data_IF_485474687821
#
_entry.id   IF_485474687821
#
_cell.length_a   1.000
_cell.length_b   1.000
_cell.length_c   1.000
_cell.angle_alpha   90.00
_cell.angle_beta   90.00
_cell.angle_gamma   90.00
#
_symmetry.space_group_name_H-M   'P 1'
#
loop_
_entity.id
_entity.type
_entity.pdbx_description
1 polymer ?
#
# COMPACT_ATOMS: atom_id res chain seq x y z
N UNK A 1 -4.73 8.99 27.17
CA UNK A 1 -4.39 7.87 26.65
C UNK A 1 -2.53 8.14 26.16
N UNK A 2 -1.48 7.43 27.23
CA UNK A 2 -0.35 7.52 27.12
C UNK A 2 0.46 8.44 26.00
N UNK A 3 0.97 9.40 25.77
CA UNK A 3 1.53 9.74 24.84
C UNK A 3 3.01 8.63 25.15
N UNK A 4 3.08 7.60 24.23
CA UNK A 4 4.66 6.50 24.01
C UNK A 4 5.41 7.57 23.84
N UNK A 5 6.56 7.49 24.62
CA UNK A 5 7.51 8.24 24.15
C UNK A 5 8.84 7.77 23.39
N UNK A 6 7.58 7.26 22.31
CA UNK A 6 8.65 6.90 20.94
C UNK A 6 9.43 7.73 20.46
N UNK A 7 10.95 7.91 20.17
CA UNK A 7 11.42 8.82 19.82
C UNK A 7 10.99 9.79 18.30
N UNK A 8 10.59 11.03 18.74
CA UNK A 8 10.06 11.41 17.47
C UNK A 8 10.83 11.24 15.80
N UNK A 9 11.88 10.83 15.79
CA UNK A 9 12.53 10.56 14.44
C UNK A 9 12.44 9.74 14.42
N UNK A 10 12.50 8.21 15.09
CA UNK A 10 11.72 6.73 14.55
C UNK A 10 10.25 6.87 14.49
N UNK A 11 9.51 8.01 14.51
CA UNK A 11 8.15 7.89 14.37
C UNK A 11 8.03 8.62 12.80
N UNK A 12 8.48 9.29 12.48
CA UNK A 12 8.96 10.01 11.58
C UNK A 12 9.73 8.80 10.78
N UNK A 13 10.76 8.31 10.54
CA UNK A 13 11.38 7.12 9.76
C UNK A 13 10.16 6.22 9.40
N UNK A 14 9.25 5.80 10.37
CA UNK A 14 7.97 4.49 10.26
C UNK A 14 7.34 5.09 9.06
N UNK A 15 6.30 6.55 9.25
CA UNK A 15 5.57 7.18 8.69
C UNK A 15 6.41 7.64 6.67
N UNK A 16 7.64 7.48 6.70
CA UNK A 16 8.02 7.69 5.32
C UNK A 16 8.27 6.36 4.87
N UNK A 17 8.74 5.37 5.36
CA UNK A 17 8.95 4.44 4.94
C UNK A 17 7.49 3.53 4.64
N UNK A 18 6.31 3.63 5.31
CA UNK A 18 5.36 3.68 5.24
C UNK A 18 4.98 3.81 4.10
N UNK A 19 5.37 5.61 3.47
CA UNK A 19 4.97 5.93 2.23
C UNK A 19 5.85 5.22 1.49
N UNK A 20 6.58 5.47 1.22
CA UNK A 20 7.94 5.04 -0.16
C UNK A 20 7.55 3.50 -0.34
N UNK A 21 7.11 2.59 1.12
CA UNK A 21 6.29 1.22 0.17
C UNK A 21 5.13 1.69 -0.65
N UNK A 22 4.19 2.13 -0.37
CA UNK A 22 3.25 2.73 -1.04
C UNK A 22 3.40 3.57 -3.00
N UNK A 23 4.97 4.11 -2.92
CA UNK A 23 5.35 4.43 -3.81
C UNK A 23 5.85 3.27 -4.78
N UNK A 24 6.76 2.67 -4.21
CA UNK A 24 7.56 1.62 -5.29
C UNK A 24 6.36 0.55 -5.25
N UNK A 25 5.35 0.33 -4.93
CA UNK A 25 4.09 -0.70 -5.25
C UNK A 25 3.79 -0.14 -6.78
N UNK A 26 3.18 1.50 -7.26
CA UNK A 26 2.75 1.74 -8.03
C UNK A 26 4.29 2.33 -8.73
N UNK A 27 5.19 2.27 -9.07
CA UNK A 27 5.87 2.62 -9.17
C UNK A 27 6.81 1.25 -10.24
N UNK A 28 6.57 0.36 -9.39
CA UNK A 28 7.01 -1.42 -10.30
C UNK A 28 6.42 -1.68 -11.14
N UNK A 29 5.23 -1.71 -11.72
CA UNK A 29 4.12 -2.03 -12.08
C UNK A 29 4.19 -1.59 -13.73
N UNK A 30 5.02 -0.13 -14.13
CA UNK A 30 5.05 0.36 -15.55
C UNK A 30 6.28 -0.56 -16.45
N UNK A 31 7.59 -0.92 -15.59
CA UNK A 31 8.45 -1.72 -16.09
C UNK A 31 7.80 -3.63 -16.23
N UNK A 32 7.18 -3.87 -14.91
CA UNK A 32 6.70 -5.09 -14.91
C UNK A 32 5.42 -5.42 -16.06
N UNK A 33 5.19 -4.20 -16.16
CA UNK A 33 3.73 -4.61 -17.82
C UNK A 33 4.66 -5.36 -18.80
N UNK A 34 5.48 -4.89 -19.20
CA UNK A 34 6.17 -5.60 -20.16
C UNK A 34 6.91 -6.91 -20.08
N UNK A 35 6.88 -6.94 -19.01
CA UNK A 35 7.44 -8.71 -18.82
C UNK A 35 6.27 -9.74 -18.63
N UNK A 36 5.15 -9.33 -18.08
CA UNK A 36 3.81 -10.03 -17.73
C UNK A 36 3.15 -9.89 -19.00
N UNK A 37 3.24 -9.06 -19.92
CA UNK A 37 2.71 -9.18 -21.07
C UNK A 37 3.75 -10.24 -22.27
N UNK A 38 5.02 -10.21 -21.78
CA UNK A 38 5.28 -10.84 -22.53
C UNK A 38 5.75 -12.63 -22.21
N UNK A 39 5.65 -12.53 -20.92
CA UNK A 39 5.40 -13.81 -20.11
C UNK A 39 3.74 -14.90 -20.41
N UNK A 40 2.65 -13.68 -20.00
CA UNK A 40 1.44 -14.25 -20.77
C UNK A 40 0.75 -13.54 -22.13
N UNK A 41 2.17 -14.24 -23.57
CA UNK A 41 1.18 -13.81 -24.35
C UNK A 41 0.42 -14.22 -25.20
N UNK A 42 -0.18 -15.25 -24.46
CA UNK A 42 -1.37 -16.41 -25.04
C UNK A 42 -2.79 -15.38 -23.99
N UNK A 43 -2.22 -14.62 -23.07
CA UNK A 43 -3.22 -14.50 -22.23
C UNK A 43 -4.14 -13.12 -23.12
N UNK A 44 -5.53 -13.14 -22.66
CA UNK A 44 -6.64 -12.14 -22.80
C UNK A 44 -6.25 -10.59 -22.48
N UNK A 45 -5.46 -9.48 -23.63
CA UNK A 45 -5.06 -8.41 -23.43
C UNK A 45 -5.68 -7.39 -22.49
N UNK A 46 -7.00 -7.57 -22.35
CA UNK A 46 -8.10 -7.09 -21.12
C UNK A 46 -7.33 -7.77 -19.75
N UNK A 47 -6.93 -8.90 -19.70
CA UNK A 47 -6.57 -9.35 -18.60
C UNK A 47 -5.43 -9.31 -17.60
N UNK A 48 -4.55 -8.71 -18.31
CA UNK A 48 -2.94 -7.53 -18.28
C UNK A 48 -3.27 -6.73 -18.00
N UNK A 49 -4.57 -5.77 -18.65
CA UNK A 49 -4.89 -4.24 -18.10
C UNK A 49 -5.34 -4.49 -16.79
N UNK A 50 -6.29 -5.74 -16.39
CA UNK A 50 -6.54 -5.45 -15.23
C UNK A 50 -5.55 -5.96 -13.97
N UNK A 51 -4.71 -6.56 -14.29
CA UNK A 51 -3.47 -6.78 -13.58
C UNK A 51 -2.72 -5.44 -12.98
N UNK A 52 -3.33 -4.33 -13.95
CA UNK A 52 -2.31 -2.69 -13.58
C UNK A 52 -3.73 -2.43 -12.43
N UNK A 53 -4.82 -2.18 -12.96
CA UNK A 53 -5.85 -1.60 -12.63
C UNK A 53 -6.42 -2.14 -11.31
N UNK A 54 -6.75 -3.47 -10.92
CA UNK A 54 -6.97 -4.49 -9.71
C UNK A 54 -6.62 -3.62 -8.50
N UNK A 55 -5.32 -3.40 -8.33
CA UNK A 55 -4.77 -2.70 -6.96
C UNK A 55 -5.58 -1.51 -6.79
N UNK A 56 -6.08 -0.40 -8.16
CA UNK A 56 -6.46 0.48 -7.34
C UNK A 56 -7.61 0.88 -6.82
N UNK A 57 -8.35 -0.48 -7.45
CA UNK A 57 -10.11 -0.55 -7.32
C UNK A 57 -10.09 -1.23 -6.06
N UNK A 58 -9.37 -2.15 -5.34
CA UNK A 58 -8.95 -2.45 -4.37
C UNK A 58 -8.46 -1.77 -3.14
N UNK A 59 -7.58 -0.72 -3.53
CA UNK A 59 -7.21 0.57 -2.53
C UNK A 59 -8.44 1.11 -2.31
N UNK A 60 -9.44 2.21 -3.37
CA UNK A 60 -10.44 2.61 -3.13
C UNK A 60 -11.56 1.57 -1.99
N UNK A 61 -11.83 0.57 -2.54
CA UNK A 61 -12.88 -0.22 -1.40
C UNK A 61 -12.57 -0.09 -0.32
N UNK A 62 -10.83 -0.59 -0.07
CA UNK A 62 -10.53 -0.65 1.22
C UNK A 62 -10.44 0.62 2.22
N UNK A 63 -10.38 1.83 1.59
CA UNK A 63 -10.44 3.07 1.80
C UNK A 63 -11.51 3.17 2.57
N UNK A 64 -13.13 3.56 1.69
CA UNK A 64 -13.81 3.20 2.10
C UNK A 64 -14.18 2.23 3.31
N UNK A 65 -14.22 1.06 3.56
CA UNK A 65 -14.07 0.50 4.99
C UNK A 65 -13.00 0.76 5.85
N UNK A 66 -12.00 1.83 5.64
CA UNK A 66 -10.93 1.73 6.84
C UNK A 66 -11.73 2.13 8.16
N UNK A 67 -12.64 3.45 8.19
CA UNK A 67 -13.07 3.84 8.88
C UNK A 67 -13.88 2.46 9.97
N UNK A 68 -14.37 2.01 9.11
CA UNK A 68 -14.95 0.84 10.14
C UNK A 68 -13.66 -0.56 10.36
N UNK A 69 -12.98 -0.77 9.84
CA UNK A 69 -11.93 -1.58 10.45
C UNK A 69 -11.12 -0.97 11.93
N UNK A 70 -11.11 0.51 11.79
CA UNK A 70 -10.59 1.44 12.95
C UNK A 70 -11.48 1.36 14.02
N UNK A 71 -12.64 0.98 13.94
CA UNK A 71 -13.65 0.77 15.13
C UNK A 71 -13.68 -0.23 15.75
N UNK A 72 -13.17 -1.56 15.25
CA UNK A 72 -12.81 -2.89 14.73
C UNK A 72 -11.60 -3.60 15.81
N UNK A 73 -10.67 -2.82 15.03
CA UNK A 73 -9.36 -3.16 15.02
C UNK A 73 -8.46 -2.22 15.42
N UNK A 74 -7.18 -2.44 16.63
CA UNK A 74 -6.22 -1.34 17.12
C UNK A 74 -5.59 -0.80 15.68
N UNK A 75 -4.94 0.37 16.00
CA UNK A 75 -4.31 0.99 14.52
C UNK A 75 -3.28 0.09 14.18
N UNK A 76 -2.50 -0.34 15.68
CA UNK A 76 -1.25 -1.65 15.49
C UNK A 76 -1.18 -2.51 14.32
N UNK A 77 -2.28 -3.46 15.02
CA UNK A 77 -3.12 -5.31 14.03
C UNK A 77 -3.40 -4.18 12.77
N UNK A 78 -3.72 -3.00 12.53
CA UNK A 78 -4.16 -2.92 10.84
C UNK A 78 -3.07 -2.62 10.51
N UNK A 79 -1.82 -2.06 10.68
CA UNK A 79 -0.43 -1.52 10.61
C UNK A 79 0.59 -2.96 10.26
N UNK A 80 0.51 -4.38 11.08
CA UNK A 80 1.13 -5.21 10.64
C UNK A 80 0.48 -6.09 10.14
N UNK A 81 -0.64 -6.11 9.76
CA UNK A 81 -2.02 -7.05 8.70
C UNK A 81 -1.72 -6.41 7.48
N UNK A 82 -1.73 -5.23 7.48
CA UNK A 82 -1.16 -4.41 6.30
C UNK A 82 -0.13 -4.92 5.74
N UNK A 83 1.28 -4.55 6.70
CA UNK A 83 2.64 -4.95 5.93
C UNK A 83 2.53 -6.40 6.11
N UNK A 84 2.21 -7.19 6.47
CA UNK A 84 2.31 -8.76 6.42
C UNK A 84 1.38 -9.23 5.00
N UNK A 85 0.34 -8.57 4.82
CA UNK A 85 -0.35 -8.85 3.44
C UNK A 85 0.54 -8.26 2.60
N UNK A 86 1.06 -7.10 2.42
CA UNK A 86 1.86 -6.32 1.56
C UNK A 86 3.26 -6.91 1.23
N UNK A 87 3.80 -7.75 2.11
CA UNK A 87 4.85 -8.82 2.03
C UNK A 87 4.63 -10.29 1.21
N UNK A 88 3.43 -10.84 1.52
CA UNK A 88 2.98 -11.66 1.35
C UNK A 88 2.86 -11.96 -0.70
N UNK A 89 1.86 -10.98 -0.46
CA UNK A 89 1.33 -10.48 -1.84
C UNK A 89 2.10 -9.95 -2.93
N UNK A 90 2.91 -9.41 -2.30
CA UNK A 90 4.07 -8.70 -3.42
C UNK A 90 5.23 -9.96 -3.73
N UNK A 91 5.50 -11.05 -2.58
CA UNK A 91 6.35 -11.78 -2.73
C UNK A 91 5.86 -13.18 -3.44
N UNK A 92 4.28 -13.03 -3.78
CA UNK A 92 3.58 -14.58 -3.93
C UNK A 92 3.48 -13.93 -5.58
N UNK A 93 3.34 -12.80 -5.61
CA UNK A 93 3.42 -12.27 -7.60
C UNK A 93 4.66 -13.07 -8.00
N UNK A 94 5.49 -13.61 -7.68
CA UNK A 94 6.83 -13.78 -8.36
C UNK A 94 6.48 -16.01 -8.70
N UNK A 95 5.97 -15.82 -7.98
CA UNK A 95 5.33 -17.34 -7.78
C UNK A 95 4.09 -17.89 -8.51
N UNK A 96 3.44 -16.13 -9.40
CA UNK A 96 2.47 -16.72 -9.94
C UNK A 96 2.46 -16.91 -11.28
N UNK A 97 2.08 -18.52 -11.71
CA UNK A 97 2.61 -19.28 -12.81
C UNK A 97 0.88 -19.03 -13.55
N UNK A 98 0.13 -18.50 -13.22
CA UNK A 98 -1.48 -18.38 -13.58
C UNK A 98 -1.82 -16.68 -13.39
N UNK A 99 -2.15 -15.84 -14.35
CA UNK A 99 -2.80 -14.67 -14.54
C UNK A 99 -3.80 -14.21 -13.53
N UNK A 100 -4.22 -15.54 -13.30
CA UNK A 100 -6.02 -15.38 -12.10
C UNK A 100 -4.93 -15.08 -10.53
N UNK A 101 -4.04 -16.17 -10.17
CA UNK A 101 -3.52 -16.01 -9.64
C UNK A 101 -3.09 -14.99 -9.19
N UNK A 102 -2.20 -14.00 -10.53
CA UNK A 102 -1.62 -12.72 -9.60
C UNK A 102 -2.43 -11.63 -9.80
N UNK A 103 -3.93 -11.75 -10.32
CA UNK A 103 -5.31 -11.08 -10.18
C UNK A 103 -5.47 -10.94 -8.74
N UNK A 104 -5.50 -12.12 -8.03
CA UNK A 104 -5.82 -12.32 -6.88
C UNK A 104 -4.53 -11.35 -5.95
N UNK A 105 -3.28 -11.85 -6.25
CA UNK A 105 -1.87 -11.39 -5.26
C UNK A 105 -2.41 -10.19 -5.60
N UNK A 106 -2.78 -9.01 -6.48
CA UNK A 106 -2.73 -8.09 -6.99
C UNK A 106 -3.87 -6.98 -6.40
N UNK A 107 -5.14 -7.77 -5.93
CA UNK A 107 -6.37 -7.60 -5.10
C UNK A 107 -5.72 -7.50 -3.91
N UNK A 108 -5.33 -8.10 -3.29
CA UNK A 108 -4.42 -8.48 -1.89
C UNK A 108 -3.46 -7.28 -1.63
N UNK A 109 -2.77 -7.32 -2.84
CA UNK A 109 -1.50 -5.95 -2.35
C UNK A 109 -2.30 -4.45 -2.64
N UNK A 110 -3.54 -4.23 -3.05
CA UNK A 110 -4.07 -2.88 -3.79
C UNK A 110 -5.20 -2.83 -1.97
N UNK A 111 -5.27 -3.98 -1.30
CA UNK A 111 -6.13 -3.91 -0.08
C UNK A 111 -5.47 -3.78 0.74
N UNK A 112 -3.95 -4.25 1.24
CA UNK A 112 -2.89 -3.86 2.19
C UNK A 112 -2.67 -2.32 1.68
N UNK A 113 -1.91 -2.39 0.80
CA UNK A 113 -1.89 -0.27 0.65
C UNK A 113 -3.40 0.20 0.68
N UNK A 114 -4.25 0.32 0.47
CA UNK A 114 -5.19 0.59 0.94
C UNK A 114 -5.26 0.59 2.63
N UNK A 115 -5.15 0.12 3.18
CA UNK A 115 -4.91 -0.09 4.85
C UNK A 115 -3.69 0.57 5.22
N UNK A 116 -3.08 0.76 4.67
CA UNK A 116 -1.52 1.15 5.00
C UNK A 116 -1.52 2.77 4.96
N UNK A 117 -2.20 3.33 3.62
CA UNK A 117 -2.05 4.79 3.06
C UNK A 117 -2.84 5.13 4.19
N UNK A 118 -4.34 5.44 4.27
CA UNK A 118 -4.61 5.93 5.27
C UNK A 118 -4.36 6.09 6.87
N UNK A 119 -3.72 5.06 6.82
CA UNK A 119 -2.94 4.83 8.37
C UNK A 119 -1.67 5.80 8.58
N UNK A 120 -0.54 5.79 7.43
CA UNK A 120 0.49 6.39 7.34
C UNK A 120 0.07 8.05 7.69
N UNK A 121 -1.01 8.90 6.88
CA UNK A 121 -1.72 9.96 6.84
C UNK A 121 -2.01 10.33 8.44
N UNK A 122 -3.35 9.46 8.85
CA UNK A 122 -3.86 9.74 10.47
C UNK A 122 -2.47 9.91 11.24
N UNK A 123 -1.46 8.98 11.43
CA UNK A 123 -0.57 8.93 12.50
C UNK A 123 0.25 10.12 12.26
N UNK A 124 0.37 10.99 11.02
CA UNK A 124 1.08 11.76 10.68
C UNK A 124 0.12 13.38 11.15
N UNK A 125 -1.91 13.27 10.60
CA UNK A 125 -2.21 14.10 11.54
C UNK A 125 -2.55 13.97 13.01
N UNK A 126 -1.95 13.19 13.90
CA UNK A 126 -2.48 13.12 15.30
C UNK A 126 -0.78 13.38 15.64
N UNK A 127 0.43 13.35 15.69
CA UNK A 127 1.61 13.31 16.13
C UNK A 127 2.65 14.77 15.49
N UNK A 128 1.76 15.55 14.72
CA UNK A 128 2.61 16.63 13.79
C UNK A 128 1.79 17.69 14.18
N UNK A 129 2.50 19.10 14.32
CA UNK A 129 1.28 20.45 13.64
C UNK A 129 1.09 20.48 12.64
N UNK A 130 0.48 20.95 11.94
CA UNK A 130 0.16 21.41 10.73
C UNK A 130 0.87 21.80 9.98
N UNK A 131 1.98 22.51 10.06
CA UNK A 131 3.18 23.01 9.21
C UNK A 131 4.15 22.12 9.00
N UNK A 132 4.34 20.98 9.85
CA UNK A 132 5.09 19.73 9.70
C UNK A 132 4.74 18.47 9.14
N UNK A 133 3.09 18.84 8.93
CA UNK A 133 2.57 17.77 8.41
C UNK A 133 2.74 17.85 7.03
N UNK A 134 2.36 19.37 6.78
CA UNK A 134 2.45 19.78 5.44
C UNK A 134 4.09 19.46 4.53
N UNK A 135 5.13 19.81 5.35
CA UNK A 135 6.78 19.85 4.99
C UNK A 135 6.49 18.17 4.97
N UNK A 136 6.49 17.20 5.24
CA UNK A 136 6.61 15.92 5.45
C UNK A 136 5.71 14.94 4.38
N UNK A 137 4.03 15.96 4.38
CA UNK A 137 3.76 15.75 3.37
C UNK A 137 4.12 15.79 1.44
N UNK A 138 4.78 16.78 1.55
CA UNK A 138 5.61 17.55 0.42
C UNK A 138 6.59 17.04 -0.09
N UNK A 139 7.36 16.42 1.22
CA UNK A 139 8.64 15.45 0.97
C UNK A 139 8.29 13.78 0.42
N UNK A 140 7.31 13.42 0.98
CA UNK A 140 6.45 12.16 0.55
C UNK A 140 5.78 12.31 -0.95
N UNK A 141 5.38 13.57 -1.27
CA UNK A 141 4.85 13.53 -2.65
C UNK A 141 6.06 14.14 -3.61
N UNK A 142 7.21 14.67 -2.76
CA UNK A 142 8.62 14.83 -4.24
C UNK A 142 9.43 13.56 -4.11
N UNK A 143 9.01 12.16 -3.29
CA UNK A 143 9.67 11.37 -3.63
C UNK A 143 8.91 10.07 -4.21
N UNK A 144 7.86 10.75 -5.38
CA UNK A 144 6.67 9.86 -5.89
C UNK A 144 7.16 10.60 -7.44
#
# INVERSE_FOLDING_TARGET
>A
MKRDSSNPKILVATILSMSLLTVMAGAAVAPALNAISAHFADANPLLIQFVVSMPALFIILTNLCFPMLCRVMRTRTIALFGLLLYVVAGSGAFFADNIAVLLVLRALLGVSVGMIMPLSTGLLAYYFPPEEQARLMGLAAAMN
#
